data_IF_423399084166
#
_entry.id   IF_423399084166
#
_cell.length_a   1.000
_cell.length_b   1.000
_cell.length_c   1.000
_cell.angle_alpha   90.00
_cell.angle_beta   90.00
_cell.angle_gamma   90.00
#
_symmetry.space_group_name_H-M   'P 1'
#
loop_
_entity.id
_entity.type
_entity.pdbx_description
1 polymer ?
#
# COMPACT_ATOMS: atom_id res chain seq x y z
N UNK A 1 -19.98 4.76 -12.48
CA UNK A 1 -18.93 3.99 -12.72
C UNK A 1 -17.63 4.58 -11.47
N UNK A 2 -16.64 3.85 -10.93
CA UNK A 2 -15.81 4.05 -9.84
C UNK A 2 -14.37 4.02 -10.54
N UNK A 3 -13.62 4.95 -10.48
CA UNK A 3 -12.14 4.59 -10.72
C UNK A 3 -11.23 4.20 -9.92
N UNK A 4 -11.00 3.19 -10.25
CA UNK A 4 -9.87 2.57 -9.01
C UNK A 4 -8.57 2.24 -9.51
N UNK A 5 -7.47 2.71 -8.94
CA UNK A 5 -6.17 3.50 -9.09
C UNK A 5 -5.43 1.85 -8.05
N UNK A 6 -4.62 1.08 -8.65
CA UNK A 6 -4.05 0.19 -7.82
C UNK A 6 -2.79 0.73 -8.43
N UNK A 7 -1.87 0.68 -6.44
CA UNK A 7 -0.04 1.50 -7.06
C UNK A 7 0.75 -0.11 -6.27
N UNK A 8 1.70 -0.36 -6.63
CA UNK A 8 2.55 -1.44 -6.25
C UNK A 8 4.26 -0.88 -6.72
N UNK A 9 4.98 -1.35 -6.09
CA UNK A 9 6.98 -0.68 -6.47
C UNK A 9 7.28 -1.61 -7.35
N UNK A 10 6.11 -2.97 -6.90
CA UNK A 10 6.42 -4.28 -8.42
C UNK A 10 5.99 -4.78 -9.67
N UNK A 11 5.61 -6.01 -9.41
CA UNK A 11 4.33 -6.91 -10.36
C UNK A 11 4.01 -7.81 -9.59
N UNK A 12 3.37 -7.67 -8.12
CA UNK A 12 2.87 -8.10 -7.03
C UNK A 12 1.74 -7.78 -7.04
N UNK A 13 1.57 -6.30 -7.41
CA UNK A 13 0.04 -5.65 -7.32
C UNK A 13 -0.88 -6.10 -8.26
N UNK A 14 -0.15 -6.79 -9.16
CA UNK A 14 -1.31 -7.64 -10.23
C UNK A 14 -2.41 -8.88 -9.97
N UNK A 15 -1.85 -9.17 -8.64
CA UNK A 15 -2.54 -10.49 -7.86
C UNK A 15 -4.11 -9.69 -7.57
N UNK A 16 -3.46 -8.63 -6.98
CA UNK A 16 -4.03 -7.85 -5.90
C UNK A 16 -5.57 -7.11 -7.19
N UNK A 17 -4.75 -6.66 -8.26
CA UNK A 17 -5.77 -5.83 -9.00
C UNK A 17 -6.91 -6.99 -9.63
N UNK A 18 -6.56 -8.65 -9.89
CA UNK A 18 -7.19 -9.72 -10.39
C UNK A 18 -8.63 -10.05 -9.22
N UNK A 19 -7.90 -9.84 -8.06
CA UNK A 19 -9.05 -9.84 -6.97
C UNK A 19 -10.20 -8.49 -6.68
N UNK A 20 -9.48 -7.34 -7.14
CA UNK A 20 -10.08 -6.53 -6.80
C UNK A 20 -11.10 -6.18 -8.23
N UNK A 21 -10.94 -6.71 -9.21
CA UNK A 21 -12.03 -7.13 -10.44
C UNK A 21 -12.83 -8.10 -10.68
N UNK A 22 -12.67 -9.14 -10.05
CA UNK A 22 -13.52 -9.92 -9.24
C UNK A 22 -14.87 -9.86 -8.59
N UNK A 23 -14.12 -9.33 -7.16
CA UNK A 23 -15.35 -8.23 -6.44
C UNK A 23 -15.65 -6.88 -6.39
N UNK A 24 -15.53 -6.07 -7.59
CA UNK A 24 -15.69 -4.83 -7.93
C UNK A 24 -15.64 -4.58 -9.50
N UNK A 25 -16.64 -5.76 -10.40
CA UNK A 25 -16.52 -5.92 -11.82
C UNK A 25 -17.34 -4.60 -12.35
N UNK A 26 -17.88 -3.40 -11.68
CA UNK A 26 -18.07 -2.61 -12.25
C UNK A 26 -17.71 -1.32 -12.55
N UNK A 27 -16.53 -1.32 -11.93
CA UNK A 27 -15.16 -0.31 -11.76
C UNK A 27 -14.24 -0.13 -12.70
N UNK A 28 -13.75 0.89 -12.67
CA UNK A 28 -12.69 0.71 -14.35
C UNK A 28 -11.40 0.63 -13.23
N UNK A 29 -10.66 0.02 -13.83
CA UNK A 29 -9.30 -0.44 -12.69
C UNK A 29 -7.73 0.17 -13.85
N UNK A 30 -7.05 0.61 -12.99
CA UNK A 30 -5.52 1.07 -13.48
C UNK A 30 -4.41 0.84 -12.50
N UNK A 31 -3.18 -0.37 -13.15
CA UNK A 31 -2.38 -0.35 -12.09
C UNK A 31 -1.04 0.10 -12.66
N UNK A 32 -0.42 0.92 -11.63
CA UNK A 32 0.90 1.63 -11.86
C UNK A 32 1.67 1.05 -11.00
N UNK A 33 3.05 0.42 -11.77
CA UNK A 33 4.24 -0.21 -11.07
C UNK A 33 4.87 0.87 -11.53
N UNK A 34 5.97 0.81 -10.21
CA UNK A 34 7.14 1.81 -10.53
C UNK A 34 8.42 0.93 -10.06
N UNK A 35 8.27 0.34 -11.20
CA UNK A 35 9.68 -0.96 -11.73
C UNK A 35 10.96 0.24 -11.67
N UNK A 36 11.02 1.26 -11.93
CA UNK A 36 11.96 2.52 -12.47
C UNK A 36 12.77 2.69 -10.78
N UNK A 37 11.93 2.68 -9.72
CA UNK A 37 12.29 3.40 -8.68
C UNK A 37 12.81 2.24 -7.71
N UNK A 38 12.53 0.52 -8.17
CA UNK A 38 12.96 -0.56 -7.06
C UNK A 38 14.39 -0.55 -6.89
N UNK A 39 14.85 -0.98 -5.27
CA UNK A 39 13.79 -1.56 -4.17
C UNK A 39 12.86 -0.25 -3.82
N UNK A 40 11.97 -0.52 -3.02
CA UNK A 40 11.38 0.57 -2.42
C UNK A 40 11.84 0.09 -0.56
N UNK A 41 12.67 -0.93 -0.95
CA UNK A 41 12.36 -1.60 1.18
C UNK A 41 13.60 -0.89 1.35
N UNK A 42 14.48 0.06 0.60
CA UNK A 42 16.17 0.41 1.03
C UNK A 42 15.62 1.53 0.70
N UNK A 43 14.49 2.78 0.27
CA UNK A 43 14.44 3.74 0.47
C UNK A 43 13.76 4.75 1.98
N UNK A 44 14.55 5.85 2.06
CA UNK A 44 13.56 6.34 3.42
C UNK A 44 12.30 6.99 3.17
N UNK A 45 11.58 7.24 4.14
CA UNK A 45 9.59 7.28 4.31
C UNK A 45 9.86 8.66 3.48
N UNK A 46 10.45 9.88 3.61
CA UNK A 46 10.65 11.00 3.14
C UNK A 46 10.35 10.75 1.51
N UNK A 47 11.57 10.07 1.02
CA UNK A 47 11.80 9.40 -0.16
C UNK A 47 10.37 9.28 -0.63
N UNK A 48 9.99 7.98 -0.24
CA UNK A 48 8.57 7.15 -0.95
C UNK A 48 7.56 7.98 -0.97
N UNK A 49 7.56 9.16 0.03
CA UNK A 49 6.41 9.96 0.43
C UNK A 49 6.44 10.60 -1.02
N UNK A 50 7.22 11.14 -1.52
CA UNK A 50 7.52 12.05 -2.47
C UNK A 50 7.38 11.57 -3.55
N UNK A 51 8.21 10.26 -3.74
CA UNK A 51 7.63 9.77 -4.78
C UNK A 51 6.34 9.10 -5.12
N UNK A 52 5.55 8.53 -3.97
CA UNK A 52 3.95 8.56 -4.46
C UNK A 52 3.40 9.93 -4.66
N UNK A 53 3.50 10.81 -3.75
CA UNK A 53 2.62 11.87 -4.13
C UNK A 53 2.90 12.44 -5.98
N UNK A 54 4.19 12.77 -6.36
CA UNK A 54 4.55 12.86 -7.33
C UNK A 54 3.75 12.30 -8.74
N UNK A 55 3.43 11.01 -8.56
CA UNK A 55 3.37 9.86 -9.39
C UNK A 55 2.15 9.77 -9.53
N UNK A 56 0.86 10.20 -7.84
CA UNK A 56 -0.05 10.09 -7.78
C UNK A 56 -0.63 11.56 -8.66
N UNK A 57 0.13 12.76 -8.69
CA UNK A 57 -0.57 13.88 -9.24
C UNK A 57 -0.36 13.77 -10.74
N UNK A 58 0.49 12.99 -11.39
CA UNK A 58 0.70 13.11 -12.92
C UNK A 58 -0.72 11.66 -12.94
N UNK A 59 -0.33 10.96 -13.01
CA UNK A 59 -1.74 9.73 -12.64
C UNK A 59 -3.00 10.92 -12.88
N UNK A 60 -3.02 11.45 -12.14
CA UNK A 60 -4.45 11.98 -11.83
C UNK A 60 -4.52 13.14 -12.53
N UNK A 61 -3.90 13.22 -13.76
CA UNK A 61 -3.92 14.13 -14.85
C UNK A 61 -4.66 13.50 -16.23
N UNK A 62 -5.07 12.45 -16.15
CA UNK A 62 -5.26 11.33 -17.32
C UNK A 62 -6.12 10.07 -16.33
N UNK A 63 -5.74 9.93 -15.63
CA UNK A 63 -7.17 9.01 -15.15
C UNK A 63 -6.98 10.00 -13.47
N UNK A 64 -8.87 10.23 -13.38
CA UNK A 64 -9.27 10.81 -12.63
C UNK A 64 -9.74 9.31 -11.29
N UNK A 65 -8.93 9.37 -10.61
CA UNK A 65 -9.22 8.08 -9.18
C UNK A 65 -10.22 8.40 -8.34
N UNK A 66 -11.45 7.70 -7.81
CA UNK A 66 -11.82 8.05 -6.82
C UNK A 66 -11.20 6.94 -5.37
N UNK A 67 -10.77 5.64 -6.09
CA UNK A 67 -10.13 4.66 -4.93
C UNK A 67 -8.45 4.66 -5.47
N UNK A 68 -7.57 4.73 -4.59
CA UNK A 68 -6.47 4.04 -4.45
C UNK A 68 -6.22 2.72 -3.53
N UNK A 69 -5.58 1.81 -4.62
CA UNK A 69 -5.21 0.70 -3.41
C UNK A 69 -3.36 0.82 -3.92
N UNK A 70 -3.11 1.07 -2.42
CA UNK A 70 -1.58 0.50 -2.31
C UNK A 70 -1.55 -1.15 -2.19
N UNK A 71 -1.27 -1.26 -3.05
CA UNK A 71 -0.66 -2.88 -3.08
C UNK A 71 0.70 -3.49 -2.72
N UNK A 72 1.44 -2.94 -1.97
CA UNK A 72 2.42 -2.67 -1.43
C UNK A 72 2.59 -2.13 0.04
N UNK A 73 3.22 -3.48 0.95
CA UNK A 73 3.30 -3.35 2.37
C UNK A 73 4.58 -1.88 3.01
N UNK A 74 5.49 -1.74 1.90
CA UNK A 74 6.17 -1.02 2.52
C UNK A 74 5.83 0.88 2.07
N UNK A 75 5.32 0.83 1.03
CA UNK A 75 4.27 2.07 0.67
C UNK A 75 3.05 2.23 1.62
N UNK A 76 2.31 1.58 1.86
CA UNK A 76 1.14 1.40 2.71
C UNK A 76 1.73 1.71 4.03
N UNK A 77 2.28 1.32 5.03
CA UNK A 77 3.48 1.67 5.94
C UNK A 77 4.22 3.29 6.17
N UNK A 78 4.32 3.80 4.91
CA UNK A 78 5.56 5.28 4.69
C UNK A 78 4.41 6.12 4.01
N UNK A 79 3.71 5.85 3.18
CA UNK A 79 2.86 7.04 2.34
C UNK A 79 1.86 7.19 2.90
N UNK A 80 0.45 6.22 3.60
CA UNK A 80 -0.73 6.28 2.78
C UNK A 80 -1.49 7.57 4.30
N UNK A 81 -0.96 7.81 4.87
CA UNK A 81 -1.33 8.54 5.91
C UNK A 81 -1.07 10.31 4.72
N UNK A 82 0.25 10.11 4.21
CA UNK A 82 0.50 11.72 3.58
C UNK A 82 -0.74 11.63 2.71
N UNK A 83 -0.91 10.94 1.85
CA UNK A 83 -1.74 10.35 0.76
C UNK A 83 -2.99 10.97 1.22
N UNK A 84 -3.75 10.86 2.20
CA UNK A 84 -4.86 10.82 2.25
C UNK A 84 -4.99 12.10 3.17
N UNK A 85 -4.00 12.99 3.45
CA UNK A 85 -3.31 14.71 3.95
C UNK A 85 -3.60 14.96 2.26
N UNK A 86 -3.02 14.83 1.39
CA UNK A 86 -2.72 15.54 0.15
C UNK A 86 -3.96 15.34 -0.88
N UNK A 87 -5.05 13.95 -0.95
CA UNK A 87 -5.78 13.79 -1.44
C UNK A 87 -7.03 13.45 -0.53
N UNK A 88 -7.88 15.06 -0.39
CA UNK A 88 -8.86 14.26 0.77
C UNK A 88 -10.18 14.12 0.59
N UNK A 89 -10.03 14.01 -1.11
CA UNK A 89 -11.54 13.30 -1.66
C UNK A 89 -11.51 12.41 -2.46
N UNK A 90 -10.77 11.55 -2.22
CA UNK A 90 -10.15 10.42 -2.80
C UNK A 90 -9.34 9.30 -1.16
N UNK A 91 -10.33 8.13 -1.71
CA UNK A 91 -10.33 7.07 -0.64
C UNK A 91 -9.01 5.75 -0.69
N UNK A 92 -8.00 6.27 0.18
CA UNK A 92 -6.80 5.43 0.32
C UNK A 92 -7.24 3.90 1.34
N UNK A 93 -6.99 3.20 0.25
CA UNK A 93 -7.32 1.61 1.12
C UNK A 93 -5.45 0.89 1.01
N UNK A 94 -5.11 0.38 2.18
CA UNK A 94 -3.62 0.10 1.97
C UNK A 94 -3.97 -1.60 2.13
N UNK A 95 -2.77 -2.02 1.80
CA UNK A 95 -2.23 -3.95 2.12
C UNK A 95 -1.00 -3.65 3.26
N UNK A 96 -1.52 -4.33 4.47
CA UNK A 96 -0.95 -4.35 5.79
C UNK A 96 -0.62 -6.03 5.71
N UNK A 97 0.74 -6.49 6.55
CA UNK A 97 1.43 -7.93 7.11
C UNK A 97 0.04 -8.06 7.88
N UNK A 98 -0.46 -9.68 7.84
CA UNK A 98 -1.99 -10.28 8.66
C UNK A 98 -1.09 -10.06 10.31
N UNK A 99 -0.96 -9.48 10.68
CA UNK A 99 -0.38 -8.99 12.16
C UNK A 99 -1.45 -9.39 13.10
N UNK A 100 -2.37 -8.03 12.53
CA UNK A 100 -3.60 -8.63 13.50
C UNK A 100 -4.52 -9.67 14.23
N UNK A 101 -5.13 -10.61 12.48
CA UNK A 101 -5.31 -11.89 13.05
C UNK A 101 -5.06 -12.70 13.00
N UNK A 102 -3.45 -12.70 12.89
CA UNK A 102 -2.12 -13.91 13.41
C UNK A 102 -2.32 -13.67 15.31
N UNK A 103 -2.13 -12.27 15.50
CA UNK A 103 -2.46 -12.49 17.15
C UNK A 103 -3.52 -12.82 17.86
N UNK A 104 -4.54 -12.63 17.28
CA UNK A 104 -6.10 -12.99 17.75
C UNK A 104 -6.02 -14.40 17.73
N UNK A 105 -5.50 -15.21 16.74
CA UNK A 105 -6.02 -16.59 16.35
C UNK A 105 -4.28 -17.38 16.81
N UNK A 106 -3.85 -16.91 16.92
CA UNK A 106 -2.27 -17.93 17.67
C UNK A 106 -1.54 -17.02 19.03
N UNK A 107 -1.57 -16.23 18.64
CA UNK A 107 -0.49 -15.28 20.11
C UNK A 107 0.79 -14.90 19.39
N UNK A 108 1.34 -14.02 20.53
CA UNK A 108 2.90 -13.32 19.45
C UNK A 108 3.79 -14.14 19.72
N UNK A 109 4.12 -15.58 20.23
CA UNK A 109 5.07 -16.56 20.58
C UNK A 109 5.21 -17.30 18.96
N UNK A 110 3.93 -17.66 18.61
CA UNK A 110 3.80 -18.28 17.26
C UNK A 110 3.89 -17.39 16.18
N UNK A 111 4.32 -16.62 16.11
CA UNK A 111 4.42 -15.45 14.99
C UNK A 111 6.03 -15.00 13.97
N UNK A 112 5.75 -15.71 12.93
CA UNK A 112 7.24 -14.98 12.10
C UNK A 112 6.55 -14.18 11.48
N UNK A 113 7.00 -12.49 11.53
CA UNK A 113 6.92 -12.20 10.36
C UNK A 113 8.04 -11.32 9.41
N UNK A 114 7.88 -12.23 8.30
CA UNK A 114 8.92 -11.40 7.09
C UNK A 114 8.31 -10.20 6.43
N UNK A 115 9.51 -9.17 6.55
CA UNK A 115 8.86 -7.94 5.43
C UNK A 115 10.20 -7.52 5.39
N UNK A 116 10.15 -6.13 4.58
CA UNK A 116 11.32 -5.31 4.01
C UNK A 116 11.55 -4.52 5.53
N UNK A 117 12.48 -4.17 6.05
CA UNK A 117 13.45 -3.04 6.71
C UNK A 117 12.12 -1.62 7.18
N UNK A 118 11.59 -1.44 6.05
CA UNK A 118 10.97 -0.20 6.13
C UNK A 118 10.07 -0.67 6.65
N UNK A 119 9.29 -1.81 6.50
CA UNK A 119 7.79 -2.36 6.76
C UNK A 119 7.93 -2.66 8.24
N UNK A 120 9.07 -3.04 8.66
CA UNK A 120 9.19 -3.60 9.95
C UNK A 120 9.07 -1.98 11.05
N UNK A 121 9.94 -1.18 10.13
CA UNK A 121 10.33 0.06 10.98
C UNK A 121 9.25 0.92 11.08
N UNK A 122 8.25 1.26 10.26
CA UNK A 122 7.15 1.83 10.28
C UNK A 122 5.82 1.43 10.12
N UNK A 123 5.29 -0.24 10.08
CA UNK A 123 4.51 -0.39 10.26
C UNK A 123 3.84 -0.51 12.10
N UNK A 124 2.79 -0.11 12.15
CA UNK A 124 2.35 -0.36 13.89
C UNK A 124 2.06 -1.11 14.40
N UNK A 125 1.24 -1.82 13.56
CA UNK A 125 1.10 -3.27 14.28
C UNK A 125 2.45 -4.11 14.68
N UNK A 126 3.64 -3.98 13.94
CA UNK A 126 4.93 -4.31 14.25
C UNK A 126 5.16 -3.79 15.82
N UNK A 127 5.04 -2.37 15.85
CA UNK A 127 5.49 -1.56 17.16
C UNK A 127 4.50 -2.31 18.29
N UNK A 128 3.00 -2.69 17.99
CA UNK A 128 2.43 -3.37 19.10
C UNK A 128 3.02 -4.29 19.16
N UNK A 129 3.48 -5.52 18.44
CA UNK A 129 4.25 -6.88 18.96
C UNK A 129 5.05 -6.77 19.62
N UNK A 130 6.44 -5.87 19.51
CA UNK A 130 7.31 -5.35 20.53
C UNK A 130 7.21 -4.69 21.61
N UNK A 131 6.11 -4.22 21.71
CA UNK A 131 5.75 -3.77 23.20
C UNK A 131 5.06 -4.89 23.81
N UNK A 132 4.87 -6.28 23.61
CA UNK A 132 4.87 -7.21 24.41
C UNK A 132 6.20 -7.89 24.59
#
# INVERSE_FOLDING_TARGET
MKNVLLVDSGSGGVNVLLKCIDEAPMCNFLLFCDNKNLPYGEKSKETLQKLMIENLKKIYTFFKFDVVVIACNTLTATTIEKCRETFCNVKFVGTEPAIKPALEKYGPEDILLLATPTTIKHNHYVNLVKGI
#
